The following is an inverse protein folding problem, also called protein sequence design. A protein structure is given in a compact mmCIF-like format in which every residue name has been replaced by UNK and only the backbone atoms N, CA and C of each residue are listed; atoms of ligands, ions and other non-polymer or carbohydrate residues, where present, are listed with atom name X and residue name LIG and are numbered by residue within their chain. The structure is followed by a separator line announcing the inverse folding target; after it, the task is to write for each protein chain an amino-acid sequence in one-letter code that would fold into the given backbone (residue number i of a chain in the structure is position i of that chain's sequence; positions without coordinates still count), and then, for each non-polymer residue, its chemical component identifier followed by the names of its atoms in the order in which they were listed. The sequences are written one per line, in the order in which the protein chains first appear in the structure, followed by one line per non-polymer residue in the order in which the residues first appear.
data_IF_564125380287
#
_entry.id   IF_564125380287
#
_cell.length_a   1.000
_cell.length_b   1.000
_cell.length_c   1.000
_cell.angle_alpha   90.00
_cell.angle_beta   90.00
_cell.angle_gamma   90.00
#
_symmetry.space_group_name_H-M   'P 1'
#
loop_
_entity.id
_entity.type
_entity.pdbx_description
1 polymer ?
#
# COMPACT_ATOMS: atom_id res chain seq x y z
N UNK A 1 26.28 10.68 -8.39
CA UNK A 1 26.85 9.75 -8.82
C UNK A 1 25.74 8.74 -9.91
N UNK A 2 26.87 8.55 -11.05
CA UNK A 2 26.22 7.53 -12.00
C UNK A 2 25.93 5.65 -11.30
N UNK A 3 25.25 5.08 -11.68
CA UNK A 3 25.42 3.95 -11.65
C UNK A 3 26.61 3.16 -11.64
N UNK A 4 27.10 3.20 -12.57
CA UNK A 4 28.32 2.89 -12.86
C UNK A 4 29.31 3.45 -11.90
N UNK A 5 28.81 4.41 -11.50
CA UNK A 5 30.47 5.36 -10.17
C UNK A 5 29.37 4.21 -8.60
N UNK A 6 28.72 3.97 -8.44
CA UNK A 6 28.36 3.97 -7.32
C UNK A 6 28.55 2.36 -6.82
N UNK A 7 28.63 1.27 -8.39
CA UNK A 7 28.81 -0.16 -8.62
C UNK A 7 30.42 -0.48 -8.57
N UNK A 8 31.11 0.59 -8.77
CA UNK A 8 32.56 0.65 -8.74
C UNK A 8 33.26 0.85 -7.40
N UNK A 9 32.24 1.97 -6.82
CA UNK A 9 32.68 2.20 -5.29
C UNK A 9 32.15 0.96 -4.16
N UNK A 10 31.23 0.54 -4.33
CA UNK A 10 30.86 -0.56 -3.72
C UNK A 10 31.79 -2.09 -3.61
N UNK A 11 32.02 -2.52 -4.88
CA UNK A 11 33.11 -3.69 -5.40
C UNK A 11 34.12 -2.95 -4.28
N UNK A 12 35.08 -1.74 -4.33
CA UNK A 12 36.26 -1.34 -3.85
C UNK A 12 36.19 -1.43 -2.52
N UNK A 13 34.73 -0.95 -1.80
CA UNK A 13 34.79 -0.90 -0.38
C UNK A 13 34.37 -2.55 0.03
N UNK A 14 33.84 -3.39 -0.77
CA UNK A 14 33.66 -4.93 -0.28
C UNK A 14 35.13 -5.88 -0.51
N UNK A 15 35.78 -5.48 -1.42
CA UNK A 15 36.78 -6.20 -1.99
C UNK A 15 37.92 -6.87 -0.28
N UNK A 16 37.80 -6.26 0.25
CA UNK A 16 38.97 -6.80 1.83
C UNK A 16 37.87 -6.55 2.60
N UNK A 17 36.40 -7.21 2.46
CA UNK A 17 35.81 -7.36 3.91
C UNK A 17 35.78 -9.28 3.71
N UNK A 18 35.81 -9.78 5.31
CA UNK A 18 35.71 -10.92 5.30
C UNK A 18 34.23 -11.52 4.99
N UNK A 19 34.50 -13.02 5.02
CA UNK A 19 33.42 -13.72 4.74
C UNK A 19 31.85 -13.76 5.23
N UNK A 20 32.53 -13.53 6.64
CA UNK A 20 31.44 -13.16 7.53
C UNK A 20 30.63 -11.77 7.37
N UNK A 21 31.50 -10.71 7.05
CA UNK A 21 31.00 -9.56 6.88
C UNK A 21 30.28 -9.35 5.71
N UNK A 22 30.45 -9.99 4.56
CA UNK A 22 29.98 -10.18 3.00
C UNK A 22 28.35 -10.53 4.05
N UNK A 23 28.24 -11.73 4.21
CA UNK A 23 27.40 -12.63 4.92
C UNK A 23 25.82 -11.76 5.63
N UNK A 24 27.05 -10.41 6.45
CA UNK A 24 25.85 -9.36 7.00
C UNK A 24 25.50 -8.37 6.45
N UNK A 25 26.24 -8.22 5.21
CA UNK A 25 25.95 -7.43 3.94
C UNK A 25 24.36 -7.57 3.19
N UNK A 26 24.78 -8.93 2.95
CA UNK A 26 23.98 -9.22 2.10
C UNK A 26 22.74 -9.69 3.05
N UNK A 27 22.62 -10.05 4.06
CA UNK A 27 20.97 -10.38 5.07
C UNK A 27 20.69 -8.66 5.29
N UNK A 28 21.53 -7.93 5.10
CA UNK A 28 20.89 -6.63 5.67
C UNK A 28 20.39 -6.39 3.73
N UNK A 29 20.70 -6.31 2.71
CA UNK A 29 19.91 -6.02 1.27
C UNK A 29 18.66 -6.83 1.63
N UNK A 30 19.02 -8.16 1.57
CA UNK A 30 17.41 -9.00 1.77
C UNK A 30 16.32 -8.15 3.14
N UNK A 31 17.05 -8.12 4.09
CA UNK A 31 16.23 -7.24 4.67
C UNK A 31 15.44 -5.74 3.99
N UNK A 32 16.38 -5.19 3.69
CA UNK A 32 15.42 -4.26 2.89
C UNK A 32 14.92 -4.19 1.74
N UNK A 33 14.83 -5.19 0.66
CA UNK A 33 14.03 -6.30 -0.29
C UNK A 33 12.69 -6.40 0.20
N UNK A 34 12.91 -7.41 1.51
CA UNK A 34 11.65 -7.14 2.06
C UNK A 34 10.34 -6.58 2.78
N UNK A 35 11.37 -5.68 3.50
CA UNK A 35 10.73 -4.42 3.86
C UNK A 35 10.16 -3.55 2.80
N UNK A 36 10.61 -2.86 2.14
CA UNK A 36 10.20 -2.48 0.40
C UNK A 36 8.79 -3.39 0.27
N UNK A 37 9.06 -4.67 0.33
CA UNK A 37 8.23 -5.51 -0.59
C UNK A 37 6.64 -5.34 0.21
N UNK A 38 6.74 -5.55 2.06
CA UNK A 38 5.86 -5.41 3.10
C UNK A 38 5.31 -3.76 2.85
N UNK A 39 5.68 -3.00 2.74
CA UNK A 39 5.38 -1.68 2.38
C UNK A 39 4.63 -1.32 1.17
N UNK A 40 4.97 -1.92 0.35
CA UNK A 40 4.26 -2.18 -0.90
C UNK A 40 2.90 -2.79 -1.47
N UNK A 41 2.93 -3.91 -0.45
CA UNK A 41 1.51 -4.87 -0.68
C UNK A 41 0.39 -4.10 0.63
N UNK A 42 1.07 -3.66 1.60
CA UNK A 42 0.47 -3.04 2.66
C UNK A 42 -0.34 -1.70 2.46
N UNK A 43 0.58 -1.08 1.48
CA UNK A 43 -0.32 0.25 1.22
C UNK A 43 -1.35 -0.28 -0.43
N UNK A 44 -0.96 -1.08 -0.93
CA UNK A 44 -1.89 -1.81 -2.16
C UNK A 44 -2.86 -2.13 -1.58
N UNK A 45 -3.04 -3.24 -0.21
CA UNK A 45 -4.23 -3.36 0.15
C UNK A 45 -5.50 -2.33 1.52
N UNK A 46 -4.59 -1.43 1.59
CA UNK A 46 -5.03 -0.04 2.48
C UNK A 46 -5.95 0.52 1.40
N UNK A 47 -5.79 0.86 0.14
CA UNK A 47 -6.05 1.36 -1.26
C UNK A 47 -7.15 0.34 -1.25
N UNK A 48 -7.17 -0.55 -1.94
CA UNK A 48 -8.24 -1.71 -1.96
C UNK A 48 -9.41 -1.26 -0.95
N UNK A 49 -9.26 -1.73 0.08
CA UNK A 49 -9.81 -1.42 1.51
C UNK A 49 -11.12 -0.38 1.55
N UNK A 50 -10.15 0.96 1.47
CA UNK A 50 -10.83 2.15 1.39
C UNK A 50 -11.31 1.97 -0.17
N UNK A 51 -11.08 1.71 -1.16
CA UNK A 51 -12.11 1.75 -2.28
C UNK A 51 -13.50 1.02 -1.69
N UNK A 52 -13.43 -0.17 -1.54
CA UNK A 52 -14.59 -1.02 -1.06
C UNK A 52 -15.02 -0.83 -0.24
N UNK A 53 -14.62 -0.11 1.00
CA UNK A 53 -15.65 0.54 1.81
C UNK A 53 -16.74 1.79 1.39
N UNK A 54 -15.64 2.79 0.25
CA UNK A 54 -16.60 3.94 -0.82
C UNK A 54 -17.25 3.29 -1.12
N UNK A 55 -17.18 2.03 -2.00
CA UNK A 55 -18.34 1.26 -2.61
C UNK A 55 -19.57 0.61 -2.00
N UNK A 56 -19.49 0.46 -0.73
CA UNK A 56 -20.31 -0.15 -0.40
C UNK A 56 -21.29 0.70 0.75
N UNK A 57 -20.57 2.04 0.78
CA UNK A 57 -21.37 3.46 1.43
C UNK A 57 -22.23 4.18 0.41
N UNK A 58 -21.60 4.17 -0.73
CA UNK A 58 -22.55 4.75 -2.17
C UNK A 58 -23.54 3.51 -2.55
N UNK A 59 -23.38 2.06 -2.53
CA UNK A 59 -24.80 1.17 -2.24
C UNK A 59 -25.52 1.54 -0.87
N UNK A 60 -25.17 1.93 0.33
CA UNK A 60 -26.10 2.20 1.04
C UNK A 60 -26.98 3.10 0.56
N UNK A 61 -26.37 4.18 0.27
CA UNK A 61 -26.62 5.46 0.41
C UNK A 61 -27.87 5.40 -0.92
N UNK A 62 -27.67 5.19 -1.87
CA UNK A 62 -28.38 4.97 -3.39
C UNK A 62 -29.71 3.94 -2.76
N UNK A 63 -29.74 2.82 -1.90
CA UNK A 63 -30.45 2.14 -1.40
C UNK A 63 -31.41 2.93 -0.41
N UNK A 64 -30.73 3.42 0.25
CA UNK A 64 -31.96 4.87 1.65
C UNK A 64 -32.52 6.05 0.13
N UNK A 65 -31.68 6.10 -0.51
CA UNK A 65 -32.40 6.65 -1.52
C UNK A 65 -33.71 6.40 -2.62
N UNK A 66 -33.79 5.30 -3.07
CA UNK A 66 -34.69 3.95 -3.61
C UNK A 66 -36.11 4.04 -2.31
N UNK A 67 -35.36 3.28 -1.12
CA UNK A 67 -36.50 3.31 0.26
C UNK A 67 -37.24 4.57 0.05
N UNK A 68 -36.33 5.92 -0.05
CA UNK A 68 -37.39 7.04 0.14
C UNK A 68 -37.83 7.90 -0.50
N UNK A 69 -37.33 7.50 -2.27
CA UNK A 69 -37.81 8.34 -3.28
C UNK A 69 -39.22 8.74 -3.61
N UNK A 70 -40.31 8.25 -3.01
CA UNK A 70 -41.64 8.65 -2.95
C UNK A 70 -42.14 8.86 -1.24
N UNK A 71 -41.37 8.99 -0.15
CA UNK A 71 -41.80 8.74 1.51
C UNK A 71 -43.19 10.06 1.66
N UNK A 72 -42.41 11.18 1.03
CA UNK A 72 -43.13 12.73 0.84
C UNK A 72 -44.64 12.69 0.05
N UNK A 73 -44.50 11.77 -0.74
CA UNK A 73 -46.08 11.16 -1.34
C UNK A 73 -47.25 10.07 -0.79
N UNK A 74 -45.95 8.98 0.28
CA UNK A 74 -46.70 8.57 0.22
C UNK A 74 -47.00 9.03 2.41
N UNK A 75 -46.32 9.75 2.81
CA UNK A 75 -46.84 10.52 3.85
C UNK A 75 -46.65 11.36 4.13
N UNK A 76 -47.65 12.22 3.21
CA UNK A 76 -48.06 13.66 3.00
C UNK A 76 -48.44 14.72 4.86
N UNK A 77 -48.47 13.56 5.92
CA UNK A 77 -49.08 14.48 7.21
C UNK A 77 -47.74 14.23 8.33
N UNK A 78 -46.85 13.47 8.01
CA UNK A 78 -45.39 13.90 8.63
C UNK A 78 -44.28 14.86 8.13
N UNK A 79 -44.45 15.54 8.91
CA UNK A 79 -43.15 17.00 8.94
C UNK A 79 -43.62 17.88 10.51
#
# INVERSE_FOLDING_TARGET
MSKAELEKLIMEETKELSSDILMEVLDFIQFIKAKKYKRTTRKSFEKKLAKELTDLNNISLIHLEEEFANYKELYPREQ
#
